data_IF_877728249324
#
_entry.id   IF_877728249324
#
_cell.length_a   1.000
_cell.length_b   1.000
_cell.length_c   1.000
_cell.angle_alpha   90.00
_cell.angle_beta   90.00
_cell.angle_gamma   90.00
#
_symmetry.space_group_name_H-M   'P 1'
#
loop_
_entity.id
_entity.type
_entity.pdbx_description
1 polymer ?
#
# COMPACT_ATOMS: atom_id res chain seq x y z
N UNK A 1 -8.63 -4.64 1.25
CA UNK A 1 -8.99 -3.58 0.01
C UNK A 1 -8.73 -1.99 0.81
N UNK A 2 -8.09 -1.43 1.07
CA UNK A 2 -8.06 -0.29 1.83
C UNK A 2 -9.03 0.95 1.61
N UNK A 3 -10.08 1.62 2.82
CA UNK A 3 -10.96 1.97 2.77
C UNK A 3 -10.38 3.93 2.60
N UNK A 4 -11.03 4.55 1.63
CA UNK A 4 -10.82 6.26 1.04
C UNK A 4 -9.83 6.87 2.44
N UNK A 5 -10.42 6.73 3.80
CA UNK A 5 -9.87 6.89 4.80
C UNK A 5 -8.26 6.38 4.97
N UNK A 6 -8.04 5.10 5.01
CA UNK A 6 -6.95 4.51 5.48
C UNK A 6 -6.04 5.54 3.95
N UNK A 7 -6.89 5.19 3.00
CA UNK A 7 -5.47 5.63 1.62
C UNK A 7 -5.11 7.02 1.75
N UNK A 8 -6.20 8.03 2.46
CA UNK A 8 -6.21 9.65 2.26
C UNK A 8 -5.05 9.48 3.70
N UNK A 9 -4.94 8.52 5.05
CA UNK A 9 -3.81 8.77 5.92
C UNK A 9 -2.66 8.39 5.83
N UNK A 10 -2.37 7.64 4.86
CA UNK A 10 -1.30 6.63 4.43
C UNK A 10 -0.53 7.84 3.20
N UNK A 11 -1.55 8.33 2.31
CA UNK A 11 -0.85 9.51 1.85
C UNK A 11 -0.14 10.51 2.60
N UNK A 12 -1.21 10.81 3.55
CA UNK A 12 -0.43 12.20 4.39
C UNK A 12 0.78 11.74 5.31
N UNK A 13 1.01 10.26 5.81
CA UNK A 13 1.67 9.96 5.94
C UNK A 13 2.92 9.36 5.75
N UNK A 14 3.33 9.02 4.27
CA UNK A 14 4.26 8.33 3.81
C UNK A 14 5.38 9.26 2.80
N UNK A 15 4.75 10.51 3.18
CA UNK A 15 6.10 11.28 2.82
C UNK A 15 7.17 11.09 3.76
N UNK A 16 7.21 11.19 4.62
CA UNK A 16 8.14 10.56 5.53
C UNK A 16 8.92 9.28 5.14
N UNK A 17 8.51 8.68 4.99
CA UNK A 17 8.59 6.73 4.46
C UNK A 17 9.34 6.96 3.66
N UNK A 18 9.99 7.79 2.66
CA UNK A 18 11.87 8.15 2.50
C UNK A 18 12.75 7.17 2.61
N UNK A 19 12.40 7.73 4.25
CA UNK A 19 13.53 7.41 5.53
C UNK A 19 13.39 5.89 5.42
N UNK A 20 14.71 5.23 5.38
CA UNK A 20 14.66 4.09 5.71
C UNK A 20 13.95 3.47 6.75
N UNK A 21 14.90 4.15 7.68
CA UNK A 21 14.74 3.89 8.94
C UNK A 21 13.29 3.86 10.11
N UNK A 22 12.71 4.94 8.91
CA UNK A 22 10.90 5.42 9.44
C UNK A 22 10.14 3.69 8.96
N UNK A 23 10.31 3.07 8.43
CA UNK A 23 9.87 2.29 7.46
C UNK A 23 10.39 1.01 7.98
N UNK A 24 11.68 0.70 8.45
CA UNK A 24 11.75 -0.41 9.87
C UNK A 24 11.02 -0.25 10.85
N UNK A 25 11.29 1.39 11.87
CA UNK A 25 10.61 1.52 12.89
C UNK A 25 8.70 1.02 12.86
N UNK A 26 8.37 1.03 11.71
CA UNK A 26 6.94 0.42 11.61
C UNK A 26 6.64 -0.93 11.84
N UNK A 27 7.50 -1.86 11.61
CA UNK A 27 7.48 -3.30 12.05
C UNK A 27 7.55 -3.54 13.46
N UNK A 28 7.40 -2.85 14.23
CA UNK A 28 7.38 -3.26 15.84
C UNK A 28 7.38 -4.14 16.25
N UNK A 29 5.56 -5.04 15.96
CA UNK A 29 5.19 -5.61 16.38
C UNK A 29 5.52 -6.76 15.19
N UNK A 30 6.10 -6.95 13.99
CA UNK A 30 6.34 -7.80 13.21
C UNK A 30 6.62 -9.21 13.71
N UNK A 31 5.88 -10.57 13.35
CA UNK A 31 6.55 -11.48 13.61
C UNK A 31 7.77 -12.14 13.66
N UNK A 32 8.06 -11.87 11.76
CA UNK A 32 9.02 -12.63 11.59
C UNK A 32 10.13 -11.78 11.08
N UNK A 33 11.57 -12.42 12.21
CA UNK A 33 12.71 -11.68 12.85
C UNK A 33 13.70 -12.36 12.63
N UNK A 34 14.61 -13.24 13.33
CA UNK A 34 15.71 -14.18 13.12
C UNK A 34 15.45 -15.09 12.01
N UNK A 35 16.21 -15.57 11.68
CA UNK A 35 16.09 -16.77 10.23
C UNK A 35 14.87 -16.66 9.75
N UNK A 36 14.35 -15.81 8.86
CA UNK A 36 13.38 -15.41 8.15
C UNK A 36 14.08 -14.86 7.14
N UNK A 37 13.18 -14.17 5.74
CA UNK A 37 13.33 -13.75 4.69
C UNK A 37 12.52 -12.48 4.69
N UNK A 38 11.31 -12.49 5.29
CA UNK A 38 10.78 -11.17 5.17
C UNK A 38 10.83 -10.50 6.76
N UNK A 39 12.55 -10.01 7.32
CA UNK A 39 12.25 -9.61 8.25
C UNK A 39 12.30 -7.85 8.39
N UNK A 40 12.11 -7.30 8.71
CA UNK A 40 11.87 -6.01 9.20
C UNK A 40 13.32 -4.78 8.11
N UNK A 41 13.96 -5.07 8.47
CA UNK A 41 14.83 -4.47 7.20
C UNK A 41 14.85 -4.96 6.18
N UNK A 42 14.61 -6.36 6.01
CA UNK A 42 13.87 -6.68 4.47
C UNK A 42 13.17 -6.09 3.77
N UNK A 43 11.73 -6.10 4.84
CA UNK A 43 10.46 -5.17 4.48
C UNK A 43 10.60 -3.84 4.17
N UNK A 44 11.27 -3.15 4.89
CA UNK A 44 11.77 -1.55 5.34
C UNK A 44 12.39 -1.45 3.39
N UNK A 45 13.53 -2.28 3.71
CA UNK A 45 14.39 -2.40 2.42
C UNK A 45 13.62 -2.23 0.70
N UNK A 46 12.49 -3.30 0.87
CA UNK A 46 11.39 -3.28 -0.89
C UNK A 46 10.30 -2.33 -0.13
N UNK A 47 10.71 -1.35 0.53
CA UNK A 47 9.41 -0.27 0.26
C UNK A 47 8.10 -0.40 1.26
N UNK A 48 8.15 -1.33 2.41
CA UNK A 48 7.35 -1.78 2.68
C UNK A 48 6.57 -0.91 4.12
N UNK A 49 5.68 -0.81 4.39
CA UNK A 49 5.28 -0.33 6.34
C UNK A 49 4.47 -1.20 6.45
N UNK A 50 4.42 -1.51 7.47
CA UNK A 50 3.86 -2.12 8.56
C UNK A 50 2.51 -1.35 8.67
N UNK A 51 1.57 -1.85 8.77
CA UNK A 51 0.23 -0.99 8.35
C UNK A 51 -0.86 -1.92 9.24
N UNK A 52 -1.08 -2.79 10.17
CA UNK A 52 -1.59 -4.03 11.17
C UNK A 52 -3.18 -3.44 11.29
N UNK A 53 -4.10 -4.24 11.07
CA UNK A 53 -5.40 -3.91 11.40
C UNK A 53 -5.85 -5.14 12.62
N UNK A 54 -6.48 -4.95 13.85
CA UNK A 54 -7.38 -5.96 14.49
C UNK A 54 -7.75 -7.50 13.68
N UNK A 55 -7.60 -7.56 12.43
CA UNK A 55 -8.38 -8.93 11.96
C UNK A 55 -7.31 -9.40 10.79
N UNK A 56 -6.33 -8.07 10.67
CA UNK A 56 -5.02 -8.40 9.76
C UNK A 56 -3.49 -8.18 10.03
N UNK A 57 -3.15 -8.72 11.41
CA UNK A 57 -2.01 -8.36 12.13
C UNK A 57 -0.60 -8.01 11.22
N UNK A 58 -0.64 -9.04 9.95
CA UNK A 58 0.53 -9.01 9.11
C UNK A 58 0.95 -7.88 7.98
N UNK A 59 -0.55 -7.02 7.81
CA UNK A 59 -0.29 -6.39 6.20
C UNK A 59 0.76 -5.40 6.22
N UNK A 60 1.42 -5.13 4.85
CA UNK A 60 2.42 -4.63 4.75
C UNK A 60 2.10 -3.82 3.34
N UNK A 61 1.95 -2.84 3.65
CA UNK A 61 1.78 -1.60 2.50
C UNK A 61 3.27 -0.86 1.60
N UNK A 62 3.56 -1.13 0.13
CA UNK A 62 4.56 -0.39 -0.02
C UNK A 62 4.11 0.82 0.04
N UNK A 63 4.88 1.94 0.41
CA UNK A 63 5.02 3.45 0.67
C UNK A 63 4.84 4.35 -0.31
N UNK A 64 5.38 4.24 -1.75
CA UNK A 64 4.86 4.75 -2.68
C UNK A 64 4.39 4.06 -3.86
N UNK A 65 4.14 2.98 -4.35
CA UNK A 65 2.72 2.72 -5.18
C UNK A 65 1.73 1.66 -4.60
N UNK A 66 1.40 1.69 -2.91
CA UNK A 66 0.31 1.79 -2.40
C UNK A 66 0.00 -0.09 -2.48
N UNK A 67 1.18 -0.92 -3.07
CA UNK A 67 0.56 -2.35 -3.07
C UNK A 67 0.62 -2.51 -1.53
N UNK A 68 -0.28 -3.58 -1.35
CA UNK A 68 -0.68 -3.87 -0.18
C UNK A 68 -0.70 -5.78 -0.35
N UNK A 69 -0.16 -6.03 0.75
CA UNK A 69 -0.18 -7.59 0.77
C UNK A 69 -0.11 -7.86 2.12
N UNK A 70 -0.66 -9.10 2.38
CA UNK A 70 -0.72 -9.73 3.63
C UNK A 70 -0.48 -11.38 3.75
N UNK A 71 -0.68 -12.13 4.83
CA UNK A 71 -0.21 -13.63 4.63
C UNK A 71 1.13 -14.16 4.62
N UNK A 72 1.76 -13.09 4.97
CA UNK A 72 3.31 -13.57 4.48
C UNK A 72 3.84 -14.53 5.67
N UNK A 73 4.75 -15.26 5.23
CA UNK A 73 5.33 -16.40 5.19
C UNK A 73 7.05 -15.83 5.86
N UNK A 74 7.73 -17.08 6.60
CA UNK A 74 8.86 -16.60 6.70
C UNK A 74 10.19 -16.92 5.74
N UNK A 75 9.70 -17.47 4.64
CA UNK A 75 10.38 -17.61 3.74
C UNK A 75 10.02 -16.88 2.03
N UNK A 76 9.17 -16.02 2.39
CA UNK A 76 9.02 -14.59 1.52
C UNK A 76 10.09 -13.81 1.26
N UNK A 77 10.59 -13.64 -0.06
CA UNK A 77 11.27 -12.31 0.18
C UNK A 77 11.00 -11.19 -0.58
N UNK A 78 10.61 -9.74 0.09
CA UNK A 78 9.79 -9.00 0.17
C UNK A 78 9.86 -8.17 -1.28
N UNK A 79 11.39 -8.21 -1.78
CA UNK A 79 11.87 -7.70 -3.22
C UNK A 79 11.08 -8.22 -4.29
N UNK A 80 11.41 -9.39 -4.07
CA UNK A 80 10.65 -10.11 -5.14
C UNK A 80 8.97 -10.79 -5.07
N UNK A 81 8.65 -10.26 -4.31
CA UNK A 81 7.19 -10.08 -4.03
C UNK A 81 6.85 -8.98 -4.72
N UNK A 82 7.11 -7.76 -4.22
CA UNK A 82 6.72 -6.57 -4.54
C UNK A 82 7.80 -6.34 -6.11
N UNK A 83 8.27 -6.94 -7.05
CA UNK A 83 8.66 -6.89 -8.09
C UNK A 83 7.44 -7.52 -9.18
N UNK A 84 7.29 -8.97 -8.20
CA UNK A 84 5.89 -9.82 -8.88
C UNK A 84 4.62 -9.33 -9.43
N UNK A 85 4.40 -8.43 -7.97
CA UNK A 85 2.78 -7.57 -8.15
C UNK A 85 3.05 -6.62 -8.83
N UNK A 86 4.32 -5.12 -8.48
CA UNK A 86 4.07 -4.12 -8.99
C UNK A 86 5.41 -4.00 -9.68
N UNK A 87 6.48 -4.67 -10.70
CA UNK A 87 6.93 -4.38 -11.35
C UNK A 87 7.81 -2.90 -12.09
N UNK A 88 6.74 -1.87 -11.95
CA UNK A 88 7.00 -1.09 -12.34
C UNK A 88 6.40 0.75 -11.53
N UNK A 89 6.98 0.03 -10.11
CA UNK A 89 6.98 0.85 -8.92
C UNK A 89 8.06 1.93 -9.11
N UNK A 90 7.85 3.26 -9.10
CA UNK A 90 8.94 4.12 -8.80
C UNK A 90 10.13 4.04 -8.07
N UNK A 91 9.56 3.50 -6.83
CA UNK A 91 10.66 3.33 -5.94
C UNK A 91 11.76 2.46 -6.29
N UNK A 92 11.05 1.44 -6.61
CA UNK A 92 11.89 -0.06 -7.01
C UNK A 92 13.15 -0.07 -8.30
N UNK A 93 12.49 1.30 -9.17
CA UNK A 93 13.37 2.04 -10.47
C UNK A 93 14.30 3.06 -10.10
N UNK A 94 14.16 3.19 -8.80
CA UNK A 94 14.86 4.41 -8.51
C UNK A 94 16.34 4.04 -8.43
N UNK A 95 17.30 4.85 -9.23
CA UNK A 95 18.78 4.34 -9.21
C UNK A 95 19.46 5.35 -8.21
N UNK A 96 19.16 6.69 -7.27
CA UNK A 96 19.94 7.08 -6.35
C UNK A 96 19.18 7.47 -5.11
N UNK A 97 20.03 7.57 -3.97
CA UNK A 97 19.14 7.15 -2.38
C UNK A 97 18.40 8.57 -2.70
N UNK A 98 17.42 8.70 -1.79
CA UNK A 98 16.65 10.07 -1.56
C UNK A 98 17.52 10.84 -1.30
N UNK A 99 18.30 10.78 -0.10
CA UNK A 99 19.59 12.48 -0.33
C UNK A 99 20.43 12.65 -1.29
N UNK A 100 20.54 12.06 -2.21
CA UNK A 100 21.38 12.80 -3.46
C UNK A 100 20.28 12.87 -4.48
N UNK A 101 18.91 13.29 -4.47
CA UNK A 101 17.99 13.53 -5.21
C UNK A 101 18.12 15.46 -5.78
N UNK A 102 18.10 15.77 -7.03
CA UNK A 102 18.01 16.76 -7.30
C UNK A 102 16.45 17.15 -6.96
N UNK A 103 16.10 18.70 -6.46
CA UNK A 103 14.27 19.26 -6.31
C UNK A 103 13.84 18.60 -7.81
N UNK A 104 14.13 18.81 -9.02
CA UNK A 104 13.41 18.44 -9.82
C UNK A 104 13.04 17.13 -10.10
N UNK A 105 14.25 15.92 -9.57
CA UNK A 105 13.77 14.49 -9.45
C UNK A 105 12.79 14.43 -8.37
N UNK A 106 12.99 14.96 -7.18
CA UNK A 106 12.04 14.59 -6.02
C UNK A 106 10.64 14.91 -6.38
N UNK A 107 10.65 16.17 -7.11
CA UNK A 107 9.63 16.69 -7.55
C UNK A 107 8.40 15.98 -8.70
N UNK A 108 9.54 15.19 -9.60
CA UNK A 108 8.95 14.00 -10.50
C UNK A 108 8.48 12.35 -9.78
N UNK A 109 9.02 12.45 -8.50
CA UNK A 109 8.64 11.17 -7.75
C UNK A 109 7.12 11.71 -7.00
N UNK A 110 7.18 12.52 -5.88
CA UNK A 110 6.09 12.78 -5.44
C UNK A 110 4.62 13.30 -6.67
N UNK A 111 5.11 13.72 -7.40
CA UNK A 111 3.98 13.79 -8.38
C UNK A 111 3.34 12.45 -8.95
N UNK A 112 4.75 11.30 -8.92
CA UNK A 112 3.86 10.01 -9.70
C UNK A 112 3.39 9.41 -8.14
N UNK A 113 4.06 9.68 -6.99
CA UNK A 113 3.13 9.20 -6.06
C UNK A 113 1.56 9.56 -5.69
N UNK A 114 1.48 10.68 -6.13
CA UNK A 114 0.32 11.85 -6.07
C UNK A 114 -0.66 11.16 -6.88
N UNK A 115 -0.01 10.82 -8.47
CA UNK A 115 -0.89 10.18 -9.10
C UNK A 115 -1.59 8.57 -8.86
N UNK A 116 -0.71 8.35 -8.11
CA UNK A 116 -0.96 6.63 -7.98
C UNK A 116 -2.20 6.66 -6.24
N UNK A 117 -1.88 7.54 -5.73
CA UNK A 117 -2.98 7.78 -4.56
C UNK A 117 -4.51 8.32 -5.24
N UNK A 118 -4.23 9.64 -6.39
CA UNK A 118 -5.49 10.08 -6.87
C UNK A 118 -6.22 8.62 -7.73
N UNK A 119 -5.25 7.91 -8.60
CA UNK A 119 -6.15 6.53 -9.14
C UNK A 119 -6.23 5.80 -8.17
N UNK A 120 -5.98 5.13 -7.04
CA UNK A 120 -6.53 4.57 -5.92
C UNK A 120 -7.76 4.85 -5.07
N UNK A 121 -7.51 6.18 -4.98
CA UNK A 121 -8.97 6.81 -4.86
C UNK A 121 -9.84 6.25 -5.20
N UNK A 122 -10.04 6.64 -6.58
CA UNK A 122 -11.04 7.21 -7.92
C UNK A 122 -11.23 5.30 -7.78
N UNK A 123 -10.44 4.28 -8.47
CA UNK A 123 -10.74 3.14 -8.11
C UNK A 123 -11.55 2.38 -6.40
N UNK A 124 -11.57 2.86 -6.08
CA UNK A 124 -12.06 2.06 -4.29
C UNK A 124 -13.09 3.31 -4.10
N UNK A 125 -13.28 4.73 -4.56
CA UNK A 125 -14.86 5.09 -4.92
C UNK A 125 -15.90 4.45 -5.88
N UNK A 126 -15.58 4.10 -7.02
CA UNK A 126 -15.80 2.88 -7.95
C UNK A 126 -16.40 1.77 -7.93
N UNK A 127 -15.34 1.19 -7.04
CA UNK A 127 -15.40 0.12 -6.47
C UNK A 127 -16.60 -0.28 -5.17
N UNK A 128 -17.05 0.81 -4.10
CA UNK A 128 -17.53 1.21 -3.31
C UNK A 128 -18.86 1.72 -4.24
N UNK A 129 -19.02 2.19 -5.28
CA UNK A 129 -20.37 2.30 -5.81
C UNK A 129 -21.43 1.11 -6.75
N UNK A 130 -20.28 0.04 -7.13
CA UNK A 130 -20.82 -1.03 -7.59
C UNK A 130 -21.27 -1.81 -6.86
N UNK A 131 -20.58 -2.22 -5.67
CA UNK A 131 -20.92 -2.91 -4.28
C UNK A 131 -22.52 -2.38 -3.90
N UNK A 132 -22.60 -0.50 -3.70
CA UNK A 132 -23.60 -0.32 -3.48
C UNK A 132 -25.05 -0.32 -4.41
N UNK A 133 -24.91 -0.81 -5.67
CA UNK A 133 -25.86 -0.89 -6.40
C UNK A 133 -26.13 -2.56 -6.70
N UNK A 134 -25.08 -3.24 -6.56
CA UNK A 134 -25.47 -4.63 -6.47
C UNK A 134 -26.31 -5.10 -5.44
N UNK A 135 -26.21 -4.03 -4.26
CA UNK A 135 -26.95 -4.40 -2.74
C UNK A 135 -28.70 -3.83 -2.85
N UNK A 136 -28.24 -2.91 -3.42
CA UNK A 136 -29.81 -2.24 -3.95
C UNK A 136 -30.50 -2.97 -4.68
N UNK A 137 -29.90 -3.50 -5.79
CA UNK A 137 -30.81 -5.09 -6.52
C UNK A 137 -31.14 -6.38 -5.90
N UNK A 138 -30.83 -6.17 -4.67
CA UNK A 138 -30.68 -7.64 -3.71
C UNK A 138 -32.08 -6.87 -2.44
N UNK A 139 -32.25 -5.69 -2.35
CA UNK A 139 -32.78 -5.36 -1.34
C UNK A 139 -34.26 -4.88 -2.09
N UNK A 140 -33.89 -4.13 -3.79
CA UNK A 140 -35.56 -3.83 -4.63
C UNK A 140 -35.33 -4.45 -5.97
N UNK A 141 -35.63 -5.60 -6.04
CA UNK A 141 -36.14 -6.00 -6.92
C UNK A 141 -36.85 -5.12 -8.21
N UNK A 142 -36.38 -5.17 -9.72
CA UNK A 142 -37.49 -4.34 -10.42
C UNK A 142 -38.84 -4.85 -10.70
N UNK A 143 -40.06 -4.49 -10.06
CA UNK A 143 -41.20 -5.19 -10.23
C UNK A 143 -42.18 -5.33 -9.21
N UNK A 144 -41.49 -5.39 -7.85
CA UNK A 144 -42.76 -4.92 -6.74
C UNK A 144 -43.02 -3.61 -6.55
N UNK A 145 -44.73 -3.46 -6.90
CA UNK A 145 -45.62 -2.59 -6.82
C UNK A 145 -45.40 -2.28 -5.51
N UNK A 146 -45.53 -0.90 -5.16
CA UNK A 146 -45.90 -0.61 -3.69
C UNK A 146 -47.56 -0.75 -3.51
N UNK A 147 -48.12 -2.04 -2.92
CA UNK A 147 -49.60 -2.03 -2.44
C UNK A 147 -49.85 -0.82 -1.02
#
# INVERSE_FOLDING_TARGET
MATTNVLTDRFNFYDKMYKHELREQSFADWPFREECKCTPEKMAKAGFVHCPSENEPDVACCFYCLLELEGWEPDDDPWFEHIKRSPNCGFLTMKKDFTELTVNEYYQMEKERLKVYIVSILATCVNANAVAFSMMCFFYPPGKDLS
#
